data_IF_014993189271
#
_entry.id   IF_014993189271
#
_cell.length_a   1.000
_cell.length_b   1.000
_cell.length_c   1.000
_cell.angle_alpha   90.00
_cell.angle_beta   90.00
_cell.angle_gamma   90.00
#
_symmetry.space_group_name_H-M   'P 1'
#
loop_
_entity.id
_entity.type
_entity.pdbx_description
1 polymer ?
#
# COMPACT_ATOMS: atom_id res chain seq x y z
N UNK A 1 -37.08 -20.88 13.42
CA UNK A 1 -35.57 -20.99 12.58
C UNK A 1 -35.67 -19.47 11.89
N UNK A 2 -35.19 -19.11 13.07
CA UNK A 2 -33.97 -17.31 12.31
C UNK A 2 -33.06 -17.86 11.95
N UNK A 3 -32.97 -17.38 10.55
CA UNK A 3 -31.77 -17.29 10.03
C UNK A 3 -30.95 -16.68 10.11
N UNK A 4 -30.05 -16.63 10.46
CA UNK A 4 -28.81 -15.52 11.15
C UNK A 4 -28.39 -15.50 9.67
N UNK A 5 -29.00 -13.98 8.84
CA UNK A 5 -28.49 -13.41 7.72
C UNK A 5 -26.71 -12.75 8.37
N UNK A 6 -25.85 -13.18 7.93
CA UNK A 6 -24.70 -13.30 8.23
C UNK A 6 -24.63 -12.03 7.27
N UNK A 7 -24.48 -10.52 7.99
CA UNK A 7 -24.54 -9.49 7.76
C UNK A 7 -23.06 -9.44 6.92
N UNK A 8 -22.49 -9.66 6.18
CA UNK A 8 -21.53 -8.98 5.41
C UNK A 8 -20.84 -7.99 6.03
N UNK A 9 -20.02 -7.64 6.18
CA UNK A 9 -18.49 -6.74 6.98
C UNK A 9 -18.70 -5.97 5.75
N UNK A 10 -18.80 -4.31 5.39
CA UNK A 10 -18.72 -3.80 4.25
C UNK A 10 -17.40 -4.16 3.95
N UNK A 11 -16.88 -5.05 3.00
CA UNK A 11 -15.47 -4.97 2.09
C UNK A 11 -14.80 -3.45 2.10
N UNK A 12 -13.48 -3.18 2.85
CA UNK A 12 -12.54 -2.43 2.56
C UNK A 12 -12.46 -1.81 1.03
N UNK A 13 -12.70 0.08 0.25
CA UNK A 13 -12.95 -0.16 -0.39
C UNK A 13 -11.53 0.64 -0.56
N UNK A 14 -10.46 0.04 -1.14
CA UNK A 14 -9.31 0.98 -1.47
C UNK A 14 -9.58 2.15 -2.58
N UNK A 15 -10.36 1.46 -3.22
CA UNK A 15 -10.62 3.08 -4.43
C UNK A 15 -11.11 4.19 -3.72
N UNK A 16 -11.56 4.39 -2.70
CA UNK A 16 -12.65 5.29 -2.26
C UNK A 16 -11.08 5.65 -0.94
N UNK A 17 -10.76 4.99 -0.28
CA UNK A 17 -9.15 5.02 0.40
C UNK A 17 -8.28 5.91 -0.38
N UNK A 18 -8.17 5.54 -1.79
CA UNK A 18 -6.92 6.27 -2.58
C UNK A 18 -7.52 7.55 -2.91
N UNK A 19 -8.23 7.61 -3.88
CA UNK A 19 -9.01 8.72 -3.50
C UNK A 19 -9.31 9.99 -2.57
N UNK A 20 -9.34 9.38 -1.26
CA UNK A 20 -9.35 10.66 -0.52
C UNK A 20 -8.28 10.86 0.09
N UNK A 21 -7.25 10.16 -0.11
CA UNK A 21 -5.80 10.56 0.28
C UNK A 21 -5.10 10.80 -1.07
N UNK A 22 -5.88 10.99 -2.15
CA UNK A 22 -4.58 11.23 -3.15
C UNK A 22 -4.30 12.78 -3.56
N UNK A 23 -4.98 14.00 -2.85
CA UNK A 23 -4.50 15.22 -2.52
C UNK A 23 -3.40 15.47 -1.58
N UNK A 24 -3.37 14.43 -0.58
CA UNK A 24 -2.50 14.78 0.57
C UNK A 24 -1.00 13.86 0.84
N UNK A 25 -1.33 13.01 0.21
CA UNK A 25 -0.42 11.71 0.57
C UNK A 25 0.40 12.05 -1.07
N UNK A 26 1.75 11.88 -1.07
CA UNK A 26 2.34 11.19 -2.07
C UNK A 26 1.74 10.42 -3.09
N UNK A 27 2.13 10.14 -4.63
CA UNK A 27 1.50 9.41 -5.41
C UNK A 27 2.17 8.20 -5.46
N UNK A 28 3.77 8.18 -5.06
CA UNK A 28 4.15 7.05 -4.88
C UNK A 28 3.88 6.33 -3.92
N UNK A 29 3.53 6.96 -2.50
CA UNK A 29 3.38 6.36 -1.35
C UNK A 29 2.22 6.12 -1.46
N UNK A 30 1.61 6.90 -1.77
CA UNK A 30 0.23 5.70 -1.83
C UNK A 30 -0.17 4.50 -2.54
N UNK A 31 0.73 4.76 -3.50
CA UNK A 31 0.92 3.05 -4.77
C UNK A 31 1.47 2.23 -3.69
N UNK A 32 2.04 2.33 -2.86
CA UNK A 32 2.81 1.57 -2.17
C UNK A 32 1.84 1.07 -1.16
N UNK A 33 0.93 1.98 -0.47
CA UNK A 33 0.00 1.14 0.19
C UNK A 33 -0.76 0.86 -0.17
N UNK A 34 -1.49 1.22 -1.20
CA UNK A 34 -2.30 0.49 -2.19
C UNK A 34 -1.71 -1.18 -2.34
N UNK A 35 -0.74 -1.03 -2.79
CA UNK A 35 -0.11 -2.71 -3.10
C UNK A 35 0.08 -3.52 -2.03
N UNK A 36 0.66 -2.96 -0.79
CA UNK A 36 0.60 -3.47 0.51
C UNK A 36 -0.98 -3.89 0.95
N UNK A 37 -2.27 -3.24 0.65
CA UNK A 37 -3.02 -4.29 0.91
C UNK A 37 -3.87 -4.98 -0.11
N UNK A 38 -3.71 -4.65 -1.01
CA UNK A 38 -4.08 -5.93 -1.61
C UNK A 38 -3.30 -6.85 -2.06
N UNK A 39 -1.74 -6.99 -1.59
CA UNK A 39 -1.56 -8.22 -1.03
C UNK A 39 -1.60 -9.07 -0.17
N UNK A 40 -1.24 -8.34 0.83
CA UNK A 40 -1.87 -8.98 2.63
C UNK A 40 -3.49 -8.90 2.60
N UNK A 41 -4.16 -8.64 1.90
CA UNK A 41 -5.52 -8.91 1.67
C UNK A 41 -6.24 -8.43 2.96
N UNK A 42 -5.95 -7.47 3.67
CA UNK A 42 -6.32 -6.72 4.59
C UNK A 42 -7.68 -5.95 4.46
N UNK A 43 -8.70 -6.58 5.30
CA UNK A 43 -9.78 -5.63 5.62
C UNK A 43 -10.67 -4.70 6.05
N UNK A 44 -9.68 -5.29 7.58
CA UNK A 44 -10.41 -4.77 9.25
C UNK A 44 -9.62 -3.06 8.88
N UNK A 45 -10.10 -2.57 9.41
CA UNK A 45 -9.39 -0.25 10.05
C UNK A 45 -8.24 -0.78 10.64
N UNK A 46 -8.67 -1.76 11.95
CA UNK A 46 -7.40 -2.14 12.78
C UNK A 46 -6.14 -2.43 11.80
N UNK A 47 -6.40 -3.59 10.87
CA UNK A 47 -5.55 -4.10 10.53
C UNK A 47 -4.96 -2.60 9.11
N UNK A 48 -5.65 -2.23 8.54
CA UNK A 48 -4.93 -1.10 7.56
C UNK A 48 -4.18 0.00 8.28
N UNK A 49 -4.58 0.33 9.29
CA UNK A 49 -3.96 1.53 10.06
C UNK A 49 -2.93 0.69 10.75
N UNK A 50 -2.42 -0.25 11.24
CA UNK A 50 -1.33 -0.95 11.65
C UNK A 50 -0.76 -1.01 10.27
N UNK A 51 -0.83 -1.50 9.27
CA UNK A 51 0.07 -1.56 7.68
C UNK A 51 0.43 -0.17 7.86
N UNK A 52 -0.50 0.87 7.55
CA UNK A 52 0.08 2.28 7.41
C UNK A 52 1.33 2.65 8.19
N UNK A 53 1.19 2.81 9.27
CA UNK A 53 1.60 2.85 10.65
C UNK A 53 3.20 2.15 10.53
N UNK A 54 3.08 0.88 10.12
CA UNK A 54 4.27 0.52 9.86
C UNK A 54 5.00 1.16 8.80
N UNK A 55 4.52 1.32 7.24
CA UNK A 55 5.22 1.95 6.39
C UNK A 55 5.88 3.38 6.33
N UNK A 56 4.65 4.20 7.33
CA UNK A 56 5.32 5.13 7.95
C UNK A 56 6.93 4.96 8.65
N UNK A 57 6.91 3.95 9.78
CA UNK A 57 8.12 3.62 10.54
C UNK A 57 9.42 3.76 9.23
N UNK A 58 8.74 2.44 8.36
CA UNK A 58 10.24 2.03 7.46
C UNK A 58 10.29 3.31 6.46
N UNK A 59 10.26 4.74 6.87
CA UNK A 59 10.32 5.60 5.92
C UNK A 59 9.71 5.84 4.68
N UNK A 60 9.35 5.00 4.13
CA UNK A 60 8.46 4.90 3.14
C UNK A 60 7.44 5.82 3.08
N UNK A 61 6.59 6.55 3.69
CA UNK A 61 6.00 7.86 3.85
C UNK A 61 5.85 8.74 4.86
N UNK A 62 5.68 9.99 4.56
CA UNK A 62 4.96 11.00 5.71
C UNK A 62 3.72 10.64 6.42
N UNK A 63 4.08 10.81 7.42
CA UNK A 63 2.51 10.54 8.21
C UNK A 63 1.43 11.41 8.18
N UNK A 64 0.43 10.37 7.59
CA UNK A 64 -0.76 11.11 7.09
C UNK A 64 -1.94 11.90 8.20
N UNK A 65 -2.49 12.82 7.92
CA UNK A 65 -2.94 13.86 8.82
C UNK A 65 -4.27 12.62 9.43
N UNK A 66 -4.44 12.59 10.91
CA UNK A 66 -5.22 11.66 11.85
C UNK A 66 -6.35 11.56 11.10
N UNK A 67 -7.17 12.77 10.75
CA UNK A 67 -8.49 12.95 10.37
C UNK A 67 -9.01 12.90 8.94
N UNK A 68 -8.52 12.94 8.26
CA UNK A 68 -8.19 12.16 6.69
C UNK A 68 -7.91 11.05 6.76
N UNK A 69 -7.07 9.95 7.58
CA UNK A 69 -7.09 8.48 7.51
C UNK A 69 -7.92 8.23 8.06
N UNK A 70 -8.53 8.77 9.32
CA UNK A 70 -10.06 8.47 9.62
C UNK A 70 -11.14 8.32 8.94
N UNK A 71 -11.09 9.61 8.48
CA UNK A 71 -12.20 9.40 6.58
C UNK A 71 -12.03 8.13 5.94
N UNK A 72 -10.74 8.23 5.41
CA UNK A 72 -10.20 7.41 4.48
C UNK A 72 -10.40 5.42 4.61
N UNK A 73 -10.54 5.40 6.00
CA UNK A 73 -10.68 3.91 6.68
C UNK A 73 -12.08 3.76 7.07
N UNK A 74 -12.93 5.18 6.96
CA UNK A 74 -14.23 4.86 7.91
C UNK A 74 -14.29 4.28 9.31
N UNK A 75 -13.43 5.06 10.10
CA UNK A 75 -13.04 4.59 11.35
C UNK A 75 -13.32 5.75 12.06
N UNK A 76 -13.67 5.72 13.47
CA UNK A 76 -12.96 6.60 14.29
C UNK A 76 -11.65 7.50 14.95
N UNK A 77 -11.95 8.80 14.76
CA UNK A 77 -10.34 9.32 14.92
C UNK A 77 -9.92 8.90 16.21
N UNK A 78 -10.68 8.45 17.27
CA UNK A 78 -9.62 8.30 18.56
C UNK A 78 -9.33 7.03 18.31
N UNK A 79 -10.12 6.06 17.38
CA UNK A 79 -9.13 4.32 17.17
C UNK A 79 -7.62 4.98 16.49
N UNK A 80 -7.59 6.24 15.66
CA UNK A 80 -6.74 6.24 14.71
C UNK A 80 -5.49 6.59 15.68
N UNK A 81 -6.01 7.99 17.02
CA UNK A 81 -5.11 8.30 18.01
C UNK A 81 -3.91 7.07 18.79
N UNK A 82 -5.44 6.46 19.44
CA UNK A 82 -5.02 5.23 20.00
C UNK A 82 -3.68 4.41 19.55
N UNK A 83 -3.78 3.85 17.78
CA UNK A 83 -3.09 3.33 17.43
C UNK A 83 -1.61 3.96 17.19
N UNK A 84 -1.68 4.99 16.77
CA UNK A 84 -0.64 5.77 16.71
C UNK A 84 0.05 6.38 17.72
N UNK A 85 -0.49 6.76 18.54
CA UNK A 85 -0.27 7.03 20.46
C UNK A 85 -0.19 5.35 20.89
N UNK A 86 -0.09 4.31 20.92
CA UNK A 86 -0.30 3.75 21.58
C UNK A 86 1.04 3.16 21.61
N UNK A 87 1.47 2.46 22.93
CA UNK A 87 2.67 2.02 23.18
C UNK A 87 3.35 0.90 21.30
N UNK A 88 4.56 1.35 21.23
CA UNK A 88 5.13 1.37 19.46
C UNK A 88 4.31 -0.24 19.55
N UNK A 89 4.15 -0.34 18.61
CA UNK A 89 4.06 -1.87 18.49
C UNK A 89 6.13 -3.17 18.55
N UNK A 90 5.75 -3.21 19.94
CA UNK A 90 6.84 -3.90 20.32
C UNK A 90 7.09 -5.07 19.21
N UNK A 91 7.08 -4.92 18.09
CA UNK A 91 7.82 -6.01 17.64
C UNK A 91 7.94 -7.05 18.54
N UNK A 92 7.11 -8.05 18.35
CA UNK A 92 7.77 -9.44 19.19
C UNK A 92 8.46 -9.61 17.70
N UNK A 93 9.65 -10.10 18.07
CA UNK A 93 10.66 -10.49 17.19
C UNK A 93 10.46 -11.99 17.39
N UNK A 94 9.81 -12.08 16.21
CA UNK A 94 9.89 -13.61 16.00
C UNK A 94 11.10 -13.61 15.85
N UNK A 95 11.45 -14.83 17.13
CA UNK A 95 13.04 -15.55 17.03
C UNK A 95 13.19 -16.68 16.27
N UNK A 96 12.98 -16.16 14.74
CA UNK A 96 13.83 -16.73 13.72
C UNK A 96 14.77 -15.27 13.09
N UNK A 97 15.78 -15.16 14.25
CA UNK A 97 17.03 -15.34 13.57
C UNK A 97 17.98 -16.34 12.85
N UNK A 98 17.05 -16.84 12.04
CA UNK A 98 18.31 -16.98 10.66
C UNK A 98 18.34 -16.27 9.89
N UNK A 99 19.71 -15.82 10.36
CA UNK A 99 19.83 -14.76 8.95
C UNK A 99 19.86 -15.79 7.68
N UNK A 100 19.72 -14.90 6.91
CA UNK A 100 20.00 -15.38 5.43
C UNK A 100 21.41 -16.08 5.25
N UNK A 101 20.96 -17.13 4.78
CA UNK A 101 22.56 -17.66 4.06
C UNK A 101 23.00 -16.62 2.98
N UNK A 102 24.39 -16.58 2.70
CA UNK A 102 24.79 -15.78 1.37
C UNK A 102 24.44 -15.79 0.27
N UNK A 103 23.52 -16.98 0.23
CA UNK A 103 22.73 -17.37 -1.33
C UNK A 103 21.41 -17.01 -1.09
N UNK A 104 20.53 -17.12 0.11
CA UNK A 104 19.42 -16.64 -0.20
C UNK A 104 19.24 -14.82 -0.52
N UNK A 105 20.04 -14.33 0.64
CA UNK A 105 20.50 -12.76 0.10
C UNK A 105 20.64 -12.58 -1.49
N UNK A 106 21.53 -13.18 -1.99
CA UNK A 106 21.77 -13.35 -3.36
C UNK A 106 20.68 -13.36 -4.21
N UNK A 107 19.81 -14.79 -3.98
CA UNK A 107 18.73 -15.20 -4.60
C UNK A 107 17.60 -13.93 -4.67
N UNK A 108 17.44 -13.36 -3.24
CA UNK A 108 16.62 -12.26 -2.81
C UNK A 108 16.79 -10.77 -3.57
N UNK A 109 18.56 -10.60 -3.72
CA UNK A 109 18.63 -9.37 -4.46
C UNK A 109 18.72 -9.93 -6.12
N UNK A 110 18.95 -10.39 -6.34
CA UNK A 110 19.09 -11.03 -7.77
C UNK A 110 16.94 -11.09 -8.42
N UNK A 111 16.11 -11.46 -7.51
CA UNK A 111 14.68 -11.15 -7.98
C UNK A 111 14.15 -9.68 -7.78
N UNK A 112 14.93 -9.07 -6.26
CA UNK A 112 14.91 -7.24 -5.97
C UNK A 112 14.91 -6.98 -7.61
N UNK A 113 16.42 -7.29 -8.24
CA UNK A 113 17.11 -6.57 -9.59
C UNK A 113 15.79 -7.08 -11.06
N UNK A 114 15.04 -7.84 -10.77
CA UNK A 114 14.61 -8.80 -12.06
C UNK A 114 13.16 -7.88 -11.53
N UNK A 115 12.77 -7.69 -10.60
CA UNK A 115 11.36 -6.47 -10.62
C UNK A 115 11.75 -5.17 -10.86
N UNK A 116 12.78 -4.52 -10.31
CA UNK A 116 13.21 -3.13 -10.92
C UNK A 116 13.40 -3.09 -12.44
N UNK A 117 13.92 -4.26 -13.01
CA UNK A 117 14.32 -4.47 -14.72
C UNK A 117 12.76 -4.59 -15.20
N UNK A 118 12.42 -5.23 -14.47
CA UNK A 118 10.58 -5.56 -15.55
C UNK A 118 9.62 -3.85 -15.70
N UNK A 119 9.53 -3.58 -14.05
CA UNK A 119 8.85 -2.53 -14.34
C UNK A 119 9.78 -1.20 -14.83
N UNK A 120 10.96 -1.00 -15.19
CA UNK A 120 11.36 0.21 -15.45
C UNK A 120 11.68 -0.23 -16.91
N UNK A 121 11.59 -1.39 -17.83
CA UNK A 121 11.23 -1.70 -18.91
C UNK A 121 9.76 -1.49 -19.65
N UNK A 122 8.93 -1.58 -18.54
CA UNK A 122 7.24 -1.83 -18.19
C UNK A 122 7.06 0.25 -18.46
N UNK A 123 7.49 0.54 -17.91
CA UNK A 123 7.55 2.66 -17.53
C UNK A 123 8.26 2.74 -19.29
N UNK A 124 9.11 2.22 -19.99
CA UNK A 124 9.83 2.61 -20.92
C UNK A 124 8.56 2.33 -22.19
N UNK A 125 8.17 1.41 -21.87
CA UNK A 125 6.93 0.45 -23.13
C UNK A 125 5.99 1.78 -23.48
N UNK A 126 5.31 2.27 -22.18
CA UNK A 126 4.13 2.72 -21.74
C UNK A 126 4.08 4.31 -22.63
N UNK A 127 5.83 4.81 -22.01
CA UNK A 127 6.43 6.76 -22.62
C UNK A 127 6.37 5.85 -24.31
N UNK A 128 6.55 4.93 -25.23
CA UNK A 128 6.90 5.04 -26.32
C UNK A 128 5.41 5.16 -27.07
N UNK A 129 4.55 4.03 -26.14
CA UNK A 129 3.07 3.92 -27.02
C UNK A 129 2.62 5.12 -26.47
N UNK A 130 2.48 5.95 -25.97
CA UNK A 130 2.09 7.33 -25.87
C UNK A 130 2.19 8.53 -27.59
N UNK A 131 4.14 8.35 -27.15
CA UNK A 131 4.67 8.91 -28.34
C UNK A 131 4.11 8.73 -29.87
N UNK A 132 3.68 7.28 -29.92
CA UNK A 132 3.56 6.86 -31.16
C UNK A 132 1.96 6.87 -31.39
N UNK A 133 1.18 7.12 -30.60
CA UNK A 133 -0.56 7.78 -30.49
C UNK A 133 -0.22 9.30 -30.85
N UNK A 134 0.46 10.11 -30.41
CA UNK A 134 0.53 11.34 -30.33
C UNK A 134 0.86 11.62 -32.69
N UNK A 135 2.14 10.99 -32.55
CA UNK A 135 2.38 11.02 -33.95
C UNK A 135 1.45 10.20 -34.84
N UNK A 136 0.51 8.64 -34.61
CA UNK A 136 -0.65 8.82 -34.93
C UNK A 136 -1.50 9.99 -35.51
N UNK A 137 -1.85 10.53 -33.89
CA UNK A 137 -3.09 11.81 -34.05
C UNK A 137 -2.63 12.75 -34.69
N UNK A 138 -0.94 13.39 -34.77
CA UNK A 138 -0.49 14.53 -36.10
C UNK A 138 -0.73 14.27 -37.31
N UNK A 139 -0.68 12.81 -37.44
CA UNK A 139 -0.91 12.35 -38.94
C UNK A 139 -2.04 12.74 -39.93
N UNK A 140 -2.90 12.02 -39.17
CA UNK A 140 -4.44 12.84 -39.19
C UNK A 140 -5.03 13.78 -39.33
N UNK A 141 -4.92 15.21 -38.88
CA UNK A 141 -4.40 16.62 -39.40
C UNK A 141 -4.01 17.02 -40.55
#
# INVERSE_FOLDING_TARGET
>A
MEKDVEQSQPQFDIQNFTITLQDTVDTLELWLIESDLRENGVQSSLGILRLIKQSCYMCYMEKPKSTLLAEAIDCSPPLVAKIWNGPQYQKKEIKETRLLTPSQEEASRGKMLGIIGTSVSQIATMRLLERLKLIKEKKRE
#
